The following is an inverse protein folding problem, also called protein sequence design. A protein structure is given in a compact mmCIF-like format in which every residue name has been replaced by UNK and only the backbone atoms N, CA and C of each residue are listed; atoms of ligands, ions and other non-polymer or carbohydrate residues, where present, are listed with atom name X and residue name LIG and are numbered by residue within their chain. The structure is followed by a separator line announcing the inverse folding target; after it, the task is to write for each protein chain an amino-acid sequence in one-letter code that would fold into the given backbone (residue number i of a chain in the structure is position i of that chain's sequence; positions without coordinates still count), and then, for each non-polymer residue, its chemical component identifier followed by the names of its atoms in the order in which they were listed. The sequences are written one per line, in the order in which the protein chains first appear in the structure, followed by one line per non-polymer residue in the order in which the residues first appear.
data_IF_011955344601
#
_entry.id   IF_011955344601
#
_cell.length_a   1.000
_cell.length_b   1.000
_cell.length_c   1.000
_cell.angle_alpha   90.00
_cell.angle_beta   90.00
_cell.angle_gamma   90.00
#
_symmetry.space_group_name_H-M   'P 1'
#
loop_
_entity.id
_entity.type
_entity.pdbx_description
1 polymer ?
#
# COMPACT_ATOMS: atom_id res chain seq x y z
N UNK A 1 -3.12 12.14 -19.55
CA UNK A 1 -2.71 10.78 -19.64
C UNK A 1 -3.00 10.12 -20.89
N UNK A 2 -3.15 10.49 -22.10
CA UNK A 2 -2.75 9.64 -23.29
C UNK A 2 -1.02 10.21 -23.52
N UNK A 3 -0.58 11.22 -23.27
CA UNK A 3 1.00 11.59 -23.19
C UNK A 3 1.25 10.82 -22.46
N UNK A 4 1.33 10.52 -21.45
CA UNK A 4 1.72 8.95 -20.59
C UNK A 4 1.68 8.15 -21.00
N UNK A 5 0.89 7.09 -21.87
CA UNK A 5 0.78 6.07 -22.20
C UNK A 5 1.81 6.18 -23.77
N UNK A 6 1.59 7.22 -24.48
CA UNK A 6 2.56 7.17 -25.51
C UNK A 6 4.03 7.26 -25.05
N UNK A 7 4.16 7.98 -23.95
CA UNK A 7 5.74 7.91 -23.59
C UNK A 7 6.24 6.34 -23.45
N UNK A 8 5.05 5.71 -22.49
CA UNK A 8 5.43 4.43 -21.78
C UNK A 8 5.69 3.42 -23.47
N UNK A 9 4.98 3.75 -24.20
CA UNK A 9 4.51 2.83 -25.61
C UNK A 9 5.77 3.02 -26.29
N UNK A 10 6.82 4.26 -26.63
CA UNK A 10 7.83 4.60 -27.01
C UNK A 10 8.98 4.21 -26.59
N UNK A 11 8.84 4.08 -24.87
CA UNK A 11 10.80 4.01 -23.62
C UNK A 11 10.41 2.12 -24.17
N UNK A 12 8.97 0.99 -24.17
CA UNK A 12 9.27 0.02 -24.28
C UNK A 12 9.24 -0.93 -25.82
N UNK A 13 9.18 0.17 -26.72
CA UNK A 13 9.50 -0.44 -28.00
C UNK A 13 11.19 -0.73 -28.34
N UNK A 14 11.73 0.49 -28.34
CA UNK A 14 13.58 -0.55 -28.60
C UNK A 14 13.73 -1.79 -28.24
N UNK A 15 13.20 -2.38 -27.20
CA UNK A 15 13.60 -3.71 -26.58
C UNK A 15 12.97 -4.54 -27.77
N UNK A 16 11.54 -4.13 -28.05
CA UNK A 16 11.19 -4.84 -28.79
C UNK A 16 11.47 -5.55 -30.53
N UNK A 17 11.59 -4.03 -30.79
CA UNK A 17 12.14 -4.00 -32.07
C UNK A 17 13.63 -4.27 -32.38
N UNK A 18 14.55 -4.47 -31.01
CA UNK A 18 16.13 -4.70 -31.43
C UNK A 18 15.95 -5.95 -30.60
N UNK A 19 14.81 -6.77 -30.70
CA UNK A 19 14.59 -8.57 -30.63
C UNK A 19 15.70 -8.56 -29.39
N UNK A 20 15.61 -8.10 -28.01
CA UNK A 20 16.42 -8.78 -26.75
C UNK A 20 15.63 -9.84 -26.33
N UNK A 21 14.21 -9.85 -26.85
CA UNK A 21 13.95 -10.72 -26.00
C UNK A 21 13.80 -12.29 -26.85
N UNK A 22 14.10 -12.96 -25.95
CA UNK A 22 14.62 -14.70 -26.36
C UNK A 22 14.13 -15.82 -25.84
N UNK A 23 13.37 -16.43 -26.00
CA UNK A 23 12.86 -17.78 -25.77
C UNK A 23 13.83 -18.49 -24.95
N UNK A 24 13.65 -18.96 -24.16
CA UNK A 24 15.32 -19.98 -23.17
C UNK A 24 14.47 -21.29 -23.37
N UNK A 25 15.38 -22.25 -23.80
CA UNK A 25 15.27 -23.63 -24.51
C UNK A 25 14.23 -24.38 -23.24
N UNK A 26 14.39 -24.22 -22.19
CA UNK A 26 13.95 -24.52 -20.43
C UNK A 26 12.96 -23.95 -20.63
N UNK A 27 12.06 -22.71 -20.67
CA UNK A 27 11.39 -22.37 -19.79
C UNK A 27 10.42 -22.04 -21.22
N UNK A 28 8.79 -22.05 -21.01
CA UNK A 28 7.79 -21.19 -21.44
C UNK A 28 7.71 -19.96 -21.77
N UNK A 29 8.68 -18.65 -21.53
CA UNK A 29 8.27 -17.90 -21.46
C UNK A 29 9.43 -17.14 -21.95
N UNK A 30 9.06 -16.02 -22.36
CA UNK A 30 10.34 -15.11 -23.25
C UNK A 30 10.64 -14.14 -22.05
N UNK A 31 12.11 -13.99 -21.92
CA UNK A 31 12.75 -12.74 -21.11
C UNK A 31 14.29 -12.43 -21.49
N UNK A 32 14.63 -11.33 -21.42
CA UNK A 32 15.75 -10.70 -21.52
C UNK A 32 16.90 -11.72 -21.19
N UNK A 33 17.95 -11.98 -22.18
CA UNK A 33 18.92 -12.70 -21.31
C UNK A 33 19.34 -12.16 -20.42
N UNK A 34 20.56 -12.88 -19.62
CA UNK A 34 21.23 -11.26 -18.83
C UNK A 34 22.65 -11.32 -19.23
N UNK A 35 23.11 -12.28 -20.33
CA UNK A 35 23.99 -12.04 -21.13
C UNK A 35 23.95 -10.98 -22.23
N UNK A 36 23.01 -10.04 -22.55
CA UNK A 36 22.82 -8.76 -23.09
C UNK A 36 22.97 -7.85 -22.03
N UNK A 37 23.95 -7.24 -21.46
CA UNK A 37 24.13 -6.21 -20.59
C UNK A 37 23.60 -4.98 -21.13
N UNK A 38 23.68 -4.84 -22.33
CA UNK A 38 22.89 -3.51 -22.43
C UNK A 38 21.94 -3.18 -22.74
N UNK A 39 20.74 -3.97 -22.92
CA UNK A 39 19.30 -4.77 -22.97
C UNK A 39 19.09 -4.44 -21.39
N UNK A 40 19.83 -4.90 -20.62
CA UNK A 40 19.74 -4.62 -18.86
C UNK A 40 19.35 -3.71 -18.60
N UNK A 41 20.66 -3.30 -18.66
CA UNK A 41 21.32 -0.98 -18.58
C UNK A 41 20.26 -0.40 -19.07
N UNK A 42 19.77 -0.68 -20.20
CA UNK A 42 18.72 0.23 -20.83
C UNK A 42 17.65 0.16 -20.38
N UNK A 43 16.88 -1.22 -19.18
CA UNK A 43 15.54 -1.16 -18.83
C UNK A 43 15.80 -0.66 -17.04
N UNK A 44 16.87 -0.88 -16.49
CA UNK A 44 17.22 -0.38 -15.56
C UNK A 44 17.53 1.28 -15.67
N UNK A 45 18.11 2.02 -16.83
CA UNK A 45 17.94 3.71 -16.62
C UNK A 45 16.52 4.15 -17.15
N UNK A 46 15.99 3.40 -17.93
CA UNK A 46 14.80 3.85 -18.11
C UNK A 46 13.82 4.17 -17.63
N UNK A 47 13.70 2.70 -16.72
CA UNK A 47 12.23 2.30 -16.22
C UNK A 47 12.60 2.98 -14.60
N UNK A 48 13.90 2.66 -14.56
CA UNK A 48 14.20 3.09 -12.72
C UNK A 48 14.71 4.64 -12.40
N UNK A 49 16.17 4.86 -13.40
CA UNK A 49 17.09 5.82 -12.70
C UNK A 49 16.24 7.74 -13.23
N UNK A 50 15.86 7.50 -14.41
CA UNK A 50 15.04 8.52 -15.12
C UNK A 50 13.62 8.76 -14.28
N UNK A 51 13.09 7.83 -13.97
CA UNK A 51 11.60 8.11 -13.21
C UNK A 51 12.22 8.84 -11.68
N UNK A 52 13.03 8.15 -10.87
CA UNK A 52 13.86 8.22 -9.81
C UNK A 52 14.42 9.99 -9.67
N UNK A 53 15.51 10.09 -10.81
CA UNK A 53 15.60 11.36 -10.77
C UNK A 53 14.67 12.42 -10.98
N UNK A 54 13.68 12.08 -12.04
CA UNK A 54 12.83 13.34 -11.60
C UNK A 54 11.67 13.17 -11.07
N UNK A 55 11.61 12.40 -10.09
CA UNK A 55 10.66 12.51 -8.77
C UNK A 55 11.61 13.58 -7.48
N UNK A 56 13.24 13.08 -7.66
CA UNK A 56 14.40 13.72 -6.60
C UNK A 56 13.84 14.76 -7.14
N UNK A 57 14.39 15.49 -8.00
CA UNK A 57 14.11 17.12 -8.85
C UNK A 57 13.21 17.53 -8.26
N UNK A 58 11.82 17.07 -8.56
CA UNK A 58 10.62 17.30 -8.25
C UNK A 58 10.88 17.82 -6.69
N UNK A 59 10.79 16.81 -6.27
CA UNK A 59 11.06 16.94 -4.27
C UNK A 59 11.89 17.89 -4.17
N UNK A 60 13.18 18.40 -4.58
CA UNK A 60 14.06 19.44 -4.15
C UNK A 60 13.72 20.87 -4.69
N UNK A 61 12.71 20.57 -5.50
CA UNK A 61 12.09 21.65 -6.19
C UNK A 61 11.19 22.42 -5.51
N UNK A 62 10.36 21.62 -4.78
CA UNK A 62 8.87 21.76 -3.98
C UNK A 62 9.59 22.61 -2.65
N UNK A 63 10.54 21.19 -2.35
CA UNK A 63 11.14 21.88 -0.68
C UNK A 63 11.48 22.77 -0.79
N UNK A 64 12.70 23.97 -1.72
CA UNK A 64 13.29 24.80 -2.29
C UNK A 64 11.80 26.21 -2.59
N UNK A 65 10.81 25.40 -3.01
CA UNK A 65 9.66 26.37 -3.42
C UNK A 65 9.22 26.93 -1.80
N UNK A 66 8.94 25.67 -0.66
CA UNK A 66 8.05 26.46 0.26
C UNK A 66 8.93 26.93 0.88
N UNK A 67 10.64 26.66 1.12
CA UNK A 67 11.77 27.26 1.87
C UNK A 67 11.34 28.85 1.72
N UNK A 68 11.38 29.21 0.84
CA UNK A 68 11.42 30.55 -0.12
C UNK A 68 9.92 31.13 0.41
N UNK A 69 9.20 30.44 0.13
CA UNK A 69 7.86 30.79 0.39
C UNK A 69 6.90 31.29 2.19
N UNK A 70 7.68 30.44 2.57
CA UNK A 70 7.90 30.71 4.43
C UNK A 70 8.72 32.04 4.52
N UNK A 71 9.25 32.38 4.25
CA UNK A 71 9.95 33.70 4.36
C UNK A 71 9.28 34.98 3.67
N UNK A 72 8.25 34.95 3.39
CA UNK A 72 7.72 36.40 3.03
C UNK A 72 6.74 36.43 4.13
N UNK A 73 6.18 37.55 4.45
CA UNK A 73 5.59 38.21 5.78
C UNK A 73 4.63 38.18 5.41
N UNK A 74 3.51 37.49 4.25
CA UNK A 74 1.78 37.74 4.49
C UNK A 74 1.49 37.01 5.30
N UNK A 75 0.72 37.68 5.96
CA UNK A 75 0.20 36.76 7.38
C UNK A 75 -0.89 36.02 7.52
N UNK A 76 -2.35 36.52 6.29
CA UNK A 76 -3.61 35.52 6.31
C UNK A 76 -3.86 34.78 4.88
N UNK A 77 -3.08 35.13 4.15
CA UNK A 77 -2.85 33.97 2.33
C UNK A 77 -2.30 33.02 2.89
N UNK A 78 -1.38 33.36 3.81
CA UNK A 78 -0.09 31.90 4.14
C UNK A 78 -0.55 31.10 5.21
N UNK A 79 -2.18 31.13 5.70
CA UNK A 79 -2.23 29.40 6.42
C UNK A 79 -2.86 29.21 6.09
N UNK A 80 -3.70 29.31 4.39
CA UNK A 80 -4.33 28.34 3.96
C UNK A 80 -3.39 27.26 2.84
N UNK A 81 -2.93 28.37 2.42
CA UNK A 81 -1.73 27.86 1.23
C UNK A 81 -0.85 26.90 2.41
N UNK A 82 -0.44 27.55 3.10
CA UNK A 82 0.42 25.96 4.23
C UNK A 82 -0.12 25.13 4.76
N UNK A 83 -1.37 24.65 4.78
CA UNK A 83 -2.34 23.85 4.51
C UNK A 83 -2.62 23.08 3.33
N UNK A 84 -2.37 23.47 2.68
CA UNK A 84 -2.23 23.18 1.15
C UNK A 84 -0.93 22.24 1.26
N UNK A 85 0.46 22.96 0.83
CA UNK A 85 1.71 22.90 0.82
C UNK A 85 1.79 21.48 2.19
N UNK A 86 1.48 21.35 3.00
CA UNK A 86 1.33 20.08 3.79
C UNK A 86 0.99 19.03 3.59
N UNK A 87 -0.20 18.93 2.89
CA UNK A 87 -0.99 17.85 2.53
C UNK A 87 0.21 17.94 0.93
N UNK A 88 0.52 18.89 0.36
CA UNK A 88 1.37 18.11 -1.11
C UNK A 88 2.42 17.80 -0.70
N UNK A 89 3.33 18.27 0.76
CA UNK A 89 4.43 17.12 0.71
C UNK A 89 4.32 16.07 1.86
N UNK A 90 3.30 16.18 2.48
CA UNK A 90 2.90 14.25 2.58
C UNK A 90 2.74 13.37 1.70
N UNK A 91 1.89 13.89 0.51
CA UNK A 91 1.88 13.10 -0.37
C UNK A 91 3.25 12.81 -1.10
N UNK A 92 4.12 14.05 -1.13
CA UNK A 92 5.55 13.71 -2.11
C UNK A 92 6.78 12.76 -1.14
N UNK A 93 6.68 12.85 0.47
CA UNK A 93 7.06 12.11 1.20
C UNK A 93 6.79 10.51 1.21
N UNK A 94 5.26 10.44 1.05
CA UNK A 94 4.95 9.15 1.11
C UNK A 94 5.31 8.33 -0.68
N UNK A 95 5.67 8.89 -1.73
CA UNK A 95 5.84 8.92 -3.17
C UNK A 95 7.31 8.55 -3.19
N UNK A 96 7.98 9.43 -2.54
CA UNK A 96 9.64 9.09 -1.84
C UNK A 96 9.84 7.53 -1.12
N UNK A 97 9.10 7.72 -0.27
CA UNK A 97 9.01 6.04 0.51
C UNK A 97 8.77 4.99 -0.62
N UNK A 98 7.41 5.15 -1.42
CA UNK A 98 7.52 3.58 -1.94
C UNK A 98 8.45 3.80 -3.12
N UNK A 99 8.91 4.81 -3.76
CA UNK A 99 9.93 4.80 -4.57
C UNK A 99 11.34 4.78 -3.79
N UNK A 100 11.52 4.23 -2.89
CA UNK A 100 13.26 4.28 -2.15
C UNK A 100 12.78 2.90 -1.88
N UNK A 101 11.54 2.29 -1.60
CA UNK A 101 11.25 0.83 -1.71
C UNK A 101 11.31 -0.06 -2.91
N UNK A 102 10.82 0.57 -3.87
CA UNK A 102 11.00 0.20 -5.28
C UNK A 102 12.20 0.23 -5.24
N UNK A 103 13.37 0.94 -5.06
CA UNK A 103 15.38 0.93 -5.66
C UNK A 103 15.40 -0.26 -4.79
N UNK A 104 14.95 -0.63 -3.78
CA UNK A 104 15.66 -1.10 -2.39
C UNK A 104 15.81 -2.97 -3.29
N UNK A 105 14.40 -3.06 -3.96
CA UNK A 105 13.72 -4.06 -4.25
C UNK A 105 14.36 -4.59 -5.87
N UNK A 106 14.88 -3.63 -6.21
CA UNK A 106 16.10 -4.29 -7.30
C UNK A 106 17.68 -4.24 -7.12
N UNK A 107 17.72 -3.61 -6.20
CA UNK A 107 19.43 -3.87 -5.37
C UNK A 107 19.64 -5.24 -5.62
N UNK A 108 18.72 -6.27 -4.98
CA UNK A 108 19.49 -7.60 -4.64
C UNK A 108 19.63 -8.48 -6.46
N UNK A 109 18.64 -7.91 -7.48
CA UNK A 109 18.63 -8.39 -9.00
C UNK A 109 20.10 -8.12 -9.33
N UNK A 110 20.63 -6.45 -8.91
CA UNK A 110 21.97 -5.33 -9.21
C UNK A 110 23.42 -6.31 -8.82
N UNK A 111 23.09 -6.91 -7.41
CA UNK A 111 24.12 -7.66 -7.21
C UNK A 111 24.15 -8.87 -8.00
N UNK A 112 23.36 -9.57 -8.06
CA UNK A 112 23.51 -11.12 -8.44
C UNK A 112 23.77 -11.21 -9.57
N UNK A 113 23.35 -9.63 -10.52
CA UNK A 113 23.57 -9.50 -12.36
C UNK A 113 25.50 -9.34 -12.44
N UNK A 114 25.95 -8.35 -11.54
CA UNK A 114 26.82 -8.02 -11.00
C UNK A 114 28.49 -9.25 -10.57
N UNK A 115 27.58 -10.02 -9.89
CA UNK A 115 27.82 -11.45 -9.87
C UNK A 115 28.15 -12.81 -10.76
N UNK A 116 27.45 -12.64 -11.07
CA UNK A 116 26.89 -13.17 -12.74
C UNK A 116 27.59 -13.32 -14.32
N UNK A 117 28.00 -11.97 -14.16
CA UNK A 117 28.93 -10.90 -14.62
C UNK A 117 30.49 -11.92 -14.67
N UNK A 118 30.62 -11.53 -13.48
CA UNK A 118 31.77 -11.64 -12.65
C UNK A 118 32.43 -13.47 -12.73
N UNK A 119 31.49 -14.63 -12.99
CA UNK A 119 31.95 -15.57 -12.91
C UNK A 119 31.74 -16.25 -14.41
N UNK A 120 30.52 -15.91 -14.88
CA UNK A 120 30.33 -16.33 -16.60
C UNK A 120 29.38 -17.29 -16.54
N UNK A 121 28.48 -17.91 -15.76
CA UNK A 121 27.21 -18.69 -15.32
C UNK A 121 26.72 -18.08 -14.23
N UNK A 122 25.50 -18.45 -15.08
CA UNK A 122 23.73 -17.81 -14.16
C UNK A 122 23.61 -19.25 -13.58
N UNK A 123 23.45 -18.74 -12.23
CA UNK A 123 22.95 -20.40 -11.54
C UNK A 123 21.39 -20.34 -11.47
N UNK A 124 20.96 -21.56 -11.83
CA UNK A 124 19.38 -21.84 -11.66
C UNK A 124 18.41 -21.18 -10.34
N UNK A 125 19.36 -21.12 -9.42
CA UNK A 125 19.00 -21.12 -7.75
C UNK A 125 18.93 -19.47 -7.66
N UNK A 126 19.65 -18.90 -8.44
CA UNK A 126 19.03 -17.02 -8.41
C UNK A 126 17.38 -16.86 -8.64
N UNK A 127 17.39 -17.16 -9.72
CA UNK A 127 16.09 -16.66 -10.05
C UNK A 127 14.93 -17.08 -9.02
N UNK A 128 14.91 -18.02 -8.40
CA UNK A 128 14.08 -18.62 -6.80
C UNK A 128 14.12 -17.37 -5.92
N UNK A 129 15.86 -17.20 -5.71
CA UNK A 129 16.11 -15.82 -4.73
C UNK A 129 15.74 -14.37 -4.94
N UNK A 130 15.78 -14.31 -6.66
CA UNK A 130 14.99 -13.22 -6.30
C UNK A 130 13.61 -13.41 -6.58
N UNK A 131 12.61 -13.77 -7.04
CA UNK A 131 11.51 -13.95 -7.02
C UNK A 131 10.80 -14.08 -5.52
N UNK A 132 11.93 -14.97 -4.58
CA UNK A 132 11.40 -14.75 -2.91
C UNK A 132 11.60 -13.02 -2.60
N UNK A 133 12.63 -12.65 -3.32
CA UNK A 133 12.69 -11.35 -2.53
C UNK A 133 11.83 -10.15 -3.05
N UNK A 134 11.37 -9.96 -4.48
CA UNK A 134 10.45 -9.81 -5.34
C UNK A 134 8.91 -9.84 -4.64
N UNK A 135 8.69 -11.26 -4.20
CA UNK A 135 7.48 -11.65 -3.69
C UNK A 135 7.53 -10.63 -2.39
N UNK A 136 8.56 -10.98 -0.85
CA UNK A 136 8.31 -10.03 0.03
C UNK A 136 8.24 -8.86 -0.29
N UNK A 137 9.63 -8.01 -0.87
CA UNK A 137 9.13 -6.31 -1.39
C UNK A 137 7.18 -6.14 -1.84
N UNK A 138 7.33 -6.72 -2.68
CA UNK A 138 5.70 -6.80 -3.37
C UNK A 138 4.52 -6.86 -1.89
N UNK A 139 5.10 -7.72 -1.14
CA UNK A 139 3.84 -7.66 -0.43
C UNK A 139 4.16 -6.12 0.99
N UNK A 140 5.49 -5.91 0.91
CA UNK A 140 6.34 -4.64 1.91
C UNK A 140 5.30 -3.40 1.45
N UNK A 141 5.47 -3.31 -0.12
CA UNK A 141 4.59 -2.25 -0.76
C UNK A 141 3.54 -2.40 -0.80
N UNK A 142 2.52 -3.02 -0.78
CA UNK A 142 1.07 -3.14 -0.29
C UNK A 142 0.41 -2.44 0.96
N UNK A 143 1.55 -2.98 2.14
CA UNK A 143 1.33 -2.91 3.52
C UNK A 143 1.85 -1.22 4.00
N UNK A 144 2.65 -0.90 3.40
CA UNK A 144 3.07 0.92 2.95
C UNK A 144 2.27 1.37 2.45
N UNK A 145 1.52 0.86 1.21
CA UNK A 145 0.53 1.97 0.65
C UNK A 145 -0.62 1.52 1.61
N UNK A 146 -1.40 0.78 1.59
CA UNK A 146 -2.19 0.47 2.94
C UNK A 146 -2.13 1.98 4.43
N UNK A 147 -0.68 1.57 4.90
CA UNK A 147 -0.39 2.10 5.90
C UNK A 147 -0.80 4.02 5.57
N UNK A 148 0.48 4.27 4.46
CA UNK A 148 0.13 5.83 3.95
C UNK A 148 -1.46 6.16 3.26
N UNK A 149 -2.30 5.15 3.59
CA UNK A 149 -3.52 5.48 3.04
C UNK A 149 -4.43 6.42 3.88
N UNK A 150 -4.62 7.08 4.45
CA UNK A 150 -5.54 7.74 5.30
C UNK A 150 -7.08 7.56 5.75
N UNK A 151 -7.60 7.48 4.04
CA UNK A 151 -9.39 7.11 4.30
C UNK A 151 -9.40 5.43 4.57
N UNK A 152 -8.29 4.73 3.95
CA UNK A 152 -8.44 3.16 4.49
C UNK A 152 -8.26 2.82 5.62
N UNK A 153 -7.23 3.78 6.33
CA UNK A 153 -6.54 3.21 7.60
C UNK A 153 -8.12 4.05 8.79
N UNK A 154 -8.80 5.09 8.82
CA UNK A 154 -9.80 5.06 9.06
C UNK A 154 -11.32 4.20 8.78
N UNK A 155 -11.40 3.98 7.83
CA UNK A 155 -12.56 2.50 7.73
C UNK A 155 -12.17 1.37 8.02
N UNK A 156 -10.57 1.00 7.80
CA UNK A 156 -9.81 -0.22 8.33
C UNK A 156 -10.51 -0.24 9.72
N UNK A 157 -9.87 0.86 10.67
CA UNK A 157 -9.83 0.63 11.79
C UNK A 157 -11.09 0.59 12.73
N UNK A 158 -12.22 1.27 11.41
CA UNK A 158 -13.79 1.11 12.44
C UNK A 158 -14.32 -0.27 11.72
N UNK A 159 -13.69 -0.80 10.89
CA UNK A 159 -13.74 -2.24 10.80
C UNK A 159 -13.64 -3.27 11.88
N UNK A 160 -12.42 -3.04 12.10
CA UNK A 160 -11.45 -4.22 13.31
C UNK A 160 -12.51 -3.40 14.30
N UNK A 161 -12.08 -2.41 14.74
CA UNK A 161 -13.08 -2.07 16.05
C UNK A 161 -14.85 -2.72 15.70
N UNK A 162 -15.19 -2.56 15.31
CA UNK A 162 -16.72 -3.32 15.08
C UNK A 162 -16.44 -4.80 15.08
N UNK A 163 -16.00 -5.58 14.48
CA UNK A 163 -15.34 -6.42 14.51
C UNK A 163 -15.00 -7.39 15.84
N UNK A 164 -14.52 -6.43 16.96
CA UNK A 164 -14.18 -6.54 18.23
C UNK A 164 -15.59 -6.53 18.63
N UNK A 165 -16.42 -5.73 19.23
CA UNK A 165 -17.19 -5.26 19.73
C UNK A 165 -18.81 -6.23 19.38
N UNK A 166 -18.50 -6.57 18.03
CA UNK A 166 -19.47 -7.78 17.84
C UNK A 166 -18.91 -9.13 18.43
N UNK A 167 -17.77 -9.72 18.83
CA UNK A 167 -17.50 -10.83 19.68
C UNK A 167 -18.02 -10.87 21.45
N UNK A 168 -17.97 -9.16 21.38
CA UNK A 168 -18.13 -9.30 22.77
C UNK A 168 -19.65 -9.32 23.24
N UNK A 169 -20.42 -8.73 22.30
CA UNK A 169 -21.93 -8.85 22.88
C UNK A 169 -22.62 -10.11 22.38
N UNK A 170 -22.09 -11.57 21.27
CA UNK A 170 -22.42 -12.42 21.39
C UNK A 170 -22.21 -13.15 22.29
N UNK A 171 -21.16 -12.80 23.35
CA UNK A 171 -20.70 -13.77 24.61
C UNK A 171 -21.59 -13.12 25.60
N UNK A 172 -22.11 -11.87 25.49
CA UNK A 172 -23.05 -11.49 26.63
C UNK A 172 -24.23 -11.80 26.17
N UNK A 173 -24.82 -11.98 24.80
CA UNK A 173 -26.46 -12.62 25.03
C UNK A 173 -26.34 -14.21 25.13
N UNK A 174 -25.28 -14.93 25.07
CA UNK A 174 -25.00 -16.01 25.28
C UNK A 174 -25.33 -16.52 26.96
N UNK A 175 -24.52 -15.91 27.30
CA UNK A 175 -24.83 -15.47 29.27
C UNK A 175 -25.79 -14.75 29.10
N UNK A 176 -26.56 -14.53 29.24
CA UNK A 176 -28.12 -13.66 29.53
C UNK A 176 -28.74 -15.29 28.94
N UNK A 177 -28.96 -15.99 27.63
CA UNK A 177 -29.65 -16.82 27.26
C UNK A 177 -29.28 -18.03 28.76
N UNK A 178 -28.36 -18.37 28.83
CA UNK A 178 -28.04 -19.75 29.78
C UNK A 178 -28.37 -19.15 31.16
N UNK A 179 -28.26 -17.69 31.32
CA UNK A 179 -28.77 -17.38 32.87
C UNK A 179 -30.36 -17.37 33.02
N UNK A 180 -31.49 -17.07 31.37
CA UNK A 180 -32.58 -17.20 31.35
C UNK A 180 -33.53 -18.50 31.51
N UNK A 181 -32.29 -19.50 31.06
CA UNK A 181 -32.74 -20.96 31.24
C UNK A 181 -32.89 -21.48 32.90
N UNK A 182 -32.12 -21.15 33.37
CA UNK A 182 -31.94 -21.04 35.07
C UNK A 182 -32.96 -20.68 35.99
N UNK A 183 -34.20 -19.97 35.00
CA UNK A 183 -34.95 -18.80 36.14
C UNK A 183 -35.81 -20.32 35.92
N UNK A 184 -36.35 -20.39 36.95
CA UNK A 184 -37.42 -21.71 36.92
C UNK A 184 -38.81 -20.99 36.56
N UNK A 185 -39.72 -21.74 36.13
CA UNK A 185 -41.45 -21.54 35.43
C UNK A 185 -42.35 -20.51 36.94
N UNK A 186 -41.53 -21.18 38.27
CA UNK A 186 -42.38 -20.57 38.98
C UNK A 186 -42.20 -18.79 39.42
N UNK A 187 -41.30 -18.27 39.22
CA UNK A 187 -40.72 -16.82 38.81
C UNK A 187 -42.11 -15.84 37.69
N UNK A 188 -42.10 -16.20 36.40
CA UNK A 188 -42.52 -15.90 35.68
C UNK A 188 -44.67 -15.80 35.91
N UNK A 189 -44.94 -16.55 36.97
CA UNK A 189 -46.20 -16.00 37.21
C UNK A 189 -46.72 -14.65 38.27
N UNK A 190 -45.62 -14.78 38.96
CA UNK A 190 -45.40 -13.20 39.75
C UNK A 190 -45.45 -11.96 39.45
N UNK A 191 -44.83 -11.47 38.32
CA UNK A 191 -44.77 -10.51 37.49
C UNK A 191 -45.83 -10.11 36.89
N UNK A 192 -46.46 -11.23 36.15
CA UNK A 192 -47.73 -10.89 35.26
C UNK A 192 -48.93 -10.36 36.26
N UNK A 193 -49.44 -10.62 37.40
CA UNK A 193 -50.30 -9.92 38.76
C UNK A 193 -50.26 -8.67 38.58
N UNK A 194 -48.57 -8.01 39.23
CA UNK A 194 -48.47 -7.22 39.45
C UNK A 194 -48.81 -5.66 38.49
N UNK A 195 -48.25 -6.70 37.04
CA UNK A 195 -48.57 -4.97 36.13
C UNK A 195 -49.92 -4.92 36.29
N UNK A 196 -50.89 -5.74 36.05
CA UNK A 196 -52.55 -5.75 35.65
C UNK A 196 -52.51 -4.66 36.57
N UNK A 197 -52.51 -4.15 37.63
CA UNK A 197 -52.95 -3.23 39.08
C UNK A 197 -52.43 -2.14 38.70
N UNK A 198 -51.48 -2.13 38.18
CA UNK A 198 -50.98 -0.46 37.53
C UNK A 198 -51.40 0.17 36.40
N UNK A 199 -52.47 -0.44 35.70
CA UNK A 199 -52.95 0.22 34.36
C UNK A 199 -54.32 0.73 34.76
N UNK A 200 -55.08 0.13 35.83
CA UNK A 200 -55.90 0.57 36.75
C UNK A 200 -56.10 1.62 36.99
N UNK A 201 -55.03 2.58 37.55
CA UNK A 201 -54.97 3.65 38.04
C UNK A 201 -55.09 4.70 37.18
N UNK A 202 -55.19 5.18 35.77
CA UNK A 202 -55.46 5.59 35.01
C UNK A 202 -55.85 6.18 33.97
N UNK A 203 -57.10 6.26 34.39
CA UNK A 203 -58.50 7.01 33.32
C UNK A 203 -59.47 7.37 34.23
N UNK A 204 -58.63 9.32 33.95
CA UNK A 204 -59.63 10.37 33.90
C UNK A 204 -60.75 10.31 32.84
#
# INVERSE_FOLDING_TARGET
MIGQWLLIIILLLPPILLNWYIQLPTEQYCLVPYTDVIAEVYHIVILYVIPLLCIGISYLWVTKFIRKSSRAPTTFLATQQRQRNQRDLTIIKRMVIVVSVLIALRFPTVIFMIYAISIGHLYSLTFSIVGFFTSTCLIFIGLVIIYITPPIKKHLFLCLMQRNNQVGVQQHLKITMDMEINITPIQRNQLRTVSKDIVAIQKP
#
